data_IF_297791243016
#
_entry.id   IF_297791243016
#
_cell.length_a   1.000
_cell.length_b   1.000
_cell.length_c   1.000
_cell.angle_alpha   90.00
_cell.angle_beta   90.00
_cell.angle_gamma   90.00
#
_symmetry.space_group_name_H-M   'P 1'
#
loop_
_entity.id
_entity.type
_entity.pdbx_description
1 polymer ?
#
# COMPACT_ATOMS: atom_id res chain seq x y z
N UNK A 1 -41.85 4.04 -15.29
CA UNK A 1 -42.25 3.63 -14.40
C UNK A 1 -41.83 2.25 -13.58
N UNK A 2 -40.91 1.64 -13.08
CA UNK A 2 -40.06 0.81 -12.23
C UNK A 2 -40.87 0.93 -11.19
N UNK A 3 -41.90 -0.66 -10.58
CA UNK A 3 -41.88 -0.61 -9.82
C UNK A 3 -41.13 -1.77 -9.09
N UNK A 4 -40.47 -1.22 -7.90
CA UNK A 4 -39.40 -2.31 -7.09
C UNK A 4 -40.42 -2.50 -5.93
N UNK A 5 -40.55 -3.96 -5.72
CA UNK A 5 -41.29 -4.49 -4.47
C UNK A 5 -40.15 -5.10 -3.63
N UNK A 6 -40.09 -4.14 -2.37
CA UNK A 6 -39.08 -4.69 -1.23
C UNK A 6 -39.60 -5.67 -0.77
N UNK A 7 -39.17 -6.72 -0.24
CA UNK A 7 -39.35 -8.29 0.48
C UNK A 7 -39.65 -7.55 2.09
N UNK A 8 -40.62 -8.32 2.13
CA UNK A 8 -41.26 -8.52 3.45
C UNK A 8 -39.90 -9.13 4.61
N UNK A 9 -39.59 -8.92 5.50
CA UNK A 9 -38.47 -9.46 6.41
C UNK A 9 -39.51 -10.05 7.38
N UNK A 10 -39.26 -10.77 8.10
CA UNK A 10 -39.60 -12.09 9.62
C UNK A 10 -39.49 -10.97 10.38
N UNK A 11 -40.21 -10.86 10.91
CA UNK A 11 -39.74 -10.11 12.87
C UNK A 11 -39.44 -11.03 13.76
N UNK A 12 -38.25 -10.58 13.66
CA UNK A 12 -37.75 -11.73 14.77
C UNK A 12 -37.87 -11.46 16.27
N UNK A 13 -38.67 -12.40 16.86
CA UNK A 13 -39.27 -12.51 18.29
C UNK A 13 -38.27 -12.30 19.23
N UNK A 14 -38.72 -11.23 20.45
CA UNK A 14 -37.28 -11.04 21.34
C UNK A 14 -37.25 -11.81 22.35
N UNK A 15 -36.82 -13.14 22.19
CA UNK A 15 -36.52 -13.60 23.38
C UNK A 15 -35.89 -13.02 24.43
N UNK A 16 -36.64 -12.85 25.84
CA UNK A 16 -36.10 -12.09 26.70
C UNK A 16 -34.70 -13.10 27.71
N UNK A 17 -33.80 -12.72 27.73
CA UNK A 17 -32.43 -13.37 28.47
C UNK A 17 -32.67 -12.83 30.04
N UNK A 18 -33.00 -13.80 30.87
CA UNK A 18 -33.04 -13.67 31.97
C UNK A 18 -32.04 -13.77 32.97
N UNK A 19 -30.80 -12.94 33.21
CA UNK A 19 -29.98 -12.90 33.96
C UNK A 19 -29.89 -12.97 35.25
N UNK A 20 -29.03 -14.22 35.81
CA UNK A 20 -29.10 -14.47 37.17
C UNK A 20 -28.31 -14.04 38.09
N UNK A 21 -29.04 -13.77 39.17
CA UNK A 21 -28.31 -12.50 40.31
C UNK A 21 -27.32 -13.56 40.84
N UNK A 22 -26.23 -12.49 41.23
CA UNK A 22 -24.91 -13.49 41.65
C UNK A 22 -25.22 -13.69 43.03
N UNK A 23 -24.33 -14.65 43.34
CA UNK A 23 -24.17 -14.90 45.32
C UNK A 23 -23.99 -13.99 45.93
N UNK A 24 -24.07 -14.00 47.23
CA UNK A 24 -23.78 -13.59 48.69
C UNK A 24 -23.03 -13.81 49.03
N UNK A 25 -22.23 -12.84 49.17
CA UNK A 25 -20.31 -13.10 49.67
C UNK A 25 -20.94 -13.62 51.17
N UNK A 26 -19.57 -14.17 51.35
CA UNK A 26 -19.56 -14.51 53.00
C UNK A 26 -19.34 -13.45 54.31
N UNK A 27 -19.93 -14.35 55.10
CA UNK A 27 -19.76 -13.22 56.35
C UNK A 27 -18.05 -13.03 56.88
N UNK A 28 -17.94 -11.83 57.15
CA UNK A 28 -16.58 -11.36 57.73
C UNK A 28 -16.37 -11.88 58.96
N UNK A 29 -15.01 -12.68 59.50
CA UNK A 29 -14.39 -13.29 60.71
C UNK A 29 -15.02 -11.75 61.81
N UNK A 30 -15.23 -12.47 63.01
CA UNK A 30 -15.17 -11.46 64.42
C UNK A 30 -14.09 -11.23 64.98
N UNK A 31 -13.29 -10.42 65.37
CA UNK A 31 -12.52 -10.62 66.44
C UNK A 31 -13.22 -10.29 68.04
N UNK A 32 -12.41 -10.79 68.81
CA UNK A 32 -13.60 -10.43 70.35
C UNK A 32 -12.38 -9.78 71.21
N UNK A 33 -12.06 -8.29 71.10
CA UNK A 33 -11.41 -7.81 71.99
C UNK A 33 -11.69 -7.68 73.59
N UNK A 34 -10.73 -7.94 74.43
CA UNK A 34 -11.15 -7.54 75.89
C UNK A 34 -10.57 -5.96 76.40
N UNK A 35 -11.54 -5.44 77.42
CA UNK A 35 -11.10 -4.52 77.59
C UNK A 35 -11.07 -4.17 79.19
N UNK A 36 -9.66 -4.06 79.53
CA UNK A 36 -9.43 -3.92 80.92
C UNK A 36 -8.79 -2.60 81.36
N UNK A 37 -9.14 -1.24 82.40
CA UNK A 37 -8.71 -0.43 83.12
C UNK A 37 -8.27 0.52 81.48
N UNK A 38 -9.07 1.06 80.65
CA UNK A 38 -8.69 1.97 79.79
C UNK A 38 -7.84 1.50 78.70
N UNK A 39 -7.32 0.44 78.88
CA UNK A 39 -6.08 0.35 78.29
C UNK A 39 -6.27 -0.73 77.01
N UNK A 40 -6.27 -0.57 75.82
CA UNK A 40 -6.60 -1.89 74.69
C UNK A 40 -5.31 -2.59 74.93
N UNK A 41 -5.57 -3.95 75.62
CA UNK A 41 -4.31 -5.23 75.44
C UNK A 41 -4.79 -6.08 74.71
N UNK A 42 -4.00 -5.89 73.62
CA UNK A 42 -4.02 -7.64 72.93
C UNK A 42 -3.61 -8.50 73.67
N UNK A 43 -4.45 -9.63 73.22
CA UNK A 43 -3.77 -10.79 73.86
C UNK A 43 -2.49 -10.88 73.49
N UNK A 44 -1.53 -11.27 74.66
CA UNK A 44 0.14 -11.28 74.29
C UNK A 44 -0.10 -12.92 74.15
N UNK A 45 0.71 -12.73 72.82
CA UNK A 45 0.42 -14.26 72.04
C UNK A 45 1.66 -15.14 72.57
N UNK A 46 1.52 -16.56 73.59
CA UNK A 46 2.27 -17.32 74.13
C UNK A 46 3.55 -17.51 73.02
N UNK A 47 4.66 -18.24 73.44
CA UNK A 47 6.04 -18.00 72.51
C UNK A 47 6.26 -18.75 71.65
N UNK A 48 4.89 -19.80 71.11
CA UNK A 48 4.49 -20.75 70.20
C UNK A 48 3.77 -20.17 69.14
N UNK A 49 2.77 -19.26 69.51
CA UNK A 49 1.86 -18.82 68.49
C UNK A 49 3.03 -17.08 67.80
N UNK A 50 3.94 -17.02 68.62
CA UNK A 50 4.94 -16.00 67.86
C UNK A 50 5.63 -16.64 67.05
N UNK A 51 6.24 -17.71 67.25
CA UNK A 51 6.97 -18.92 66.13
C UNK A 51 6.18 -19.17 65.28
N UNK A 52 4.87 -18.95 64.88
CA UNK A 52 3.95 -19.65 63.81
C UNK A 52 3.89 -18.27 63.21
N UNK A 53 3.97 -17.12 64.04
CA UNK A 53 3.64 -15.81 62.86
C UNK A 53 4.61 -15.70 62.32
N UNK A 54 6.29 -15.75 63.15
CA UNK A 54 7.24 -15.44 62.43
C UNK A 54 7.18 -16.95 61.13
N UNK A 55 7.00 -17.54 61.28
CA UNK A 55 6.95 -18.76 59.72
C UNK A 55 5.75 -18.37 59.14
N UNK A 56 4.91 -17.80 59.33
CA UNK A 56 3.86 -17.08 58.32
C UNK A 56 4.35 -16.09 57.87
N UNK A 57 5.10 -15.15 58.49
CA UNK A 57 5.75 -14.13 57.67
C UNK A 57 6.70 -14.30 56.98
N UNK A 58 7.68 -15.40 56.99
CA UNK A 58 8.66 -15.81 56.14
C UNK A 58 8.14 -16.37 54.79
N UNK A 59 7.26 -17.31 55.14
CA UNK A 59 6.13 -18.00 53.83
C UNK A 59 5.73 -16.97 52.96
N UNK A 60 5.03 -15.85 53.59
CA UNK A 60 4.35 -14.33 52.99
C UNK A 60 5.64 -13.94 52.44
N UNK A 61 6.87 -13.73 53.02
CA UNK A 61 7.82 -13.04 52.24
C UNK A 61 8.41 -13.93 50.80
N UNK A 62 8.93 -14.73 50.86
CA UNK A 62 8.98 -16.25 50.16
C UNK A 62 7.91 -16.32 48.73
N UNK A 63 6.37 -16.27 49.13
CA UNK A 63 5.52 -16.01 48.18
C UNK A 63 5.43 -14.70 47.62
N UNK A 64 5.80 -13.64 47.95
CA UNK A 64 5.83 -12.23 47.31
C UNK A 64 7.21 -12.59 46.67
N UNK A 65 8.23 -12.80 46.67
CA UNK A 65 9.53 -13.08 45.72
C UNK A 65 9.06 -13.54 44.88
N UNK A 66 8.39 -14.99 45.11
CA UNK A 66 7.99 -16.05 44.03
C UNK A 66 7.55 -15.41 43.20
N UNK A 67 6.39 -14.47 43.48
CA UNK A 67 5.09 -13.32 42.88
C UNK A 67 5.83 -12.29 42.06
N UNK A 68 6.87 -11.65 42.75
CA UNK A 68 7.82 -10.99 41.92
C UNK A 68 8.47 -11.37 41.11
N UNK A 69 9.20 -12.29 40.82
CA UNK A 69 9.98 -13.34 40.14
C UNK A 69 9.25 -13.90 39.02
N UNK A 70 7.78 -13.97 39.20
CA UNK A 70 6.64 -14.62 38.03
C UNK A 70 6.24 -13.43 37.23
N UNK A 71 6.63 -12.21 37.98
CA UNK A 71 5.82 -10.87 37.12
C UNK A 71 6.72 -10.44 36.26
N UNK A 72 7.78 -10.22 36.88
CA UNK A 72 9.15 -10.27 35.83
C UNK A 72 9.42 -11.06 34.60
N UNK A 73 9.42 -12.65 34.78
CA UNK A 73 9.31 -13.31 34.07
C UNK A 73 8.42 -13.63 32.91
N UNK A 74 6.82 -13.07 33.02
CA UNK A 74 5.76 -12.45 32.43
C UNK A 74 5.87 -11.10 31.23
N UNK A 75 6.83 -10.17 32.45
CA UNK A 75 7.37 -8.95 31.50
C UNK A 75 7.83 -9.23 30.27
N UNK A 76 8.83 -10.35 30.71
CA UNK A 76 9.92 -10.63 29.73
C UNK A 76 9.68 -11.62 28.71
N UNK A 77 8.64 -12.17 29.27
CA UNK A 77 7.73 -13.47 27.87
C UNK A 77 7.04 -12.13 27.16
N UNK A 78 6.49 -11.14 27.23
CA UNK A 78 5.67 -10.06 26.47
C UNK A 78 6.28 -9.85 25.23
N UNK A 79 7.60 -8.72 26.37
CA UNK A 79 8.97 -8.20 25.66
C UNK A 79 9.19 -8.88 24.30
N UNK A 80 9.33 -10.20 24.23
CA UNK A 80 9.91 -11.52 23.52
C UNK A 80 8.77 -11.39 22.61
N UNK A 81 7.55 -11.56 23.17
CA UNK A 81 6.92 -11.96 22.13
C UNK A 81 6.76 -10.12 21.05
N UNK A 82 6.58 -9.36 21.88
CA UNK A 82 6.35 -8.40 20.63
C UNK A 82 7.91 -8.04 19.86
N UNK A 83 8.56 -8.52 20.43
CA UNK A 83 10.06 -8.79 19.23
C UNK A 83 9.75 -9.12 18.27
N UNK A 84 9.20 -10.37 18.36
CA UNK A 84 9.10 -11.61 17.99
C UNK A 84 8.17 -10.67 16.64
N UNK A 85 6.59 -10.92 16.97
CA UNK A 85 5.99 -9.72 16.29
C UNK A 85 6.51 -8.74 14.99
N UNK A 86 7.25 -7.73 16.34
CA UNK A 86 8.29 -6.57 15.29
C UNK A 86 9.12 -7.39 14.09
N UNK A 87 9.86 -8.25 14.74
CA UNK A 87 10.80 -9.49 14.14
C UNK A 87 9.60 -10.11 12.13
N UNK A 88 8.94 -10.71 12.81
CA UNK A 88 7.96 -11.10 11.70
C UNK A 88 7.31 -10.04 10.88
N UNK A 89 6.88 -8.94 11.41
CA UNK A 89 6.38 -7.68 10.87
C UNK A 89 7.04 -7.28 9.58
N UNK A 90 8.71 -7.26 10.20
CA UNK A 90 9.84 -6.50 9.43
C UNK A 90 9.84 -7.95 8.26
N UNK A 91 10.22 -8.99 8.22
CA UNK A 91 10.07 -10.10 7.45
C UNK A 91 8.64 -9.91 6.34
N UNK A 92 7.66 -10.17 7.33
CA UNK A 92 6.83 -9.71 5.88
C UNK A 92 6.58 -8.75 4.94
N UNK A 93 6.83 -7.90 5.55
CA UNK A 93 7.13 -6.34 4.98
C UNK A 93 8.16 -6.65 3.45
N UNK A 94 9.65 -7.02 4.27
CA UNK A 94 10.78 -7.60 3.51
C UNK A 94 10.25 -8.45 2.17
N UNK A 95 9.11 -9.60 2.75
CA UNK A 95 8.66 -10.59 1.97
C UNK A 95 8.04 -9.97 0.77
N UNK A 96 7.07 -9.13 1.34
CA UNK A 96 6.28 -8.26 0.39
C UNK A 96 6.70 -7.25 -0.65
N UNK A 97 8.05 -6.59 -0.10
CA UNK A 97 8.65 -5.99 -0.69
C UNK A 97 9.63 -6.75 -1.65
N UNK A 98 10.22 -7.92 -1.13
CA UNK A 98 10.80 -9.13 -2.28
C UNK A 98 9.61 -9.61 -2.94
N UNK A 99 8.31 -9.83 -3.11
CA UNK A 99 7.43 -9.87 -4.09
C UNK A 99 7.50 -9.07 -4.83
N UNK A 100 7.71 -7.54 -4.28
CA UNK A 100 6.98 -6.08 -5.17
C UNK A 100 8.14 -6.42 -6.03
N UNK A 101 9.64 -6.60 -5.45
CA UNK A 101 10.97 -6.91 -6.36
C UNK A 101 10.58 -7.97 -7.74
N UNK A 102 9.78 -9.11 -7.31
CA UNK A 102 9.82 -10.09 -8.30
C UNK A 102 9.23 -9.76 -9.71
N UNK A 103 8.19 -8.74 -9.42
CA UNK A 103 7.41 -7.91 -10.03
C UNK A 103 8.19 -6.56 -10.53
N UNK A 104 9.24 -6.55 -10.47
CA UNK A 104 10.09 -5.08 -10.64
C UNK A 104 10.21 -5.00 -12.56
N UNK A 105 8.73 -5.27 -13.20
CA UNK A 105 8.96 -4.37 -14.09
C UNK A 105 8.61 -2.82 -13.70
N UNK A 106 9.90 -2.61 -13.85
CA UNK A 106 9.69 -0.98 -13.84
C UNK A 106 8.81 -0.26 -14.52
N UNK A 107 7.85 -0.25 -14.11
CA UNK A 107 6.73 1.34 -14.69
C UNK A 107 7.73 2.05 -14.31
N UNK A 108 8.10 2.63 -15.00
CA UNK A 108 8.85 3.75 -15.39
C UNK A 108 7.12 4.37 -15.89
N UNK A 109 6.81 5.55 -15.23
CA UNK A 109 5.43 5.36 -15.96
C UNK A 109 6.08 5.98 -17.33
N UNK A 110 4.77 4.91 -18.02
CA UNK A 110 5.10 5.04 -19.30
C UNK A 110 4.65 6.66 -19.65
N UNK A 111 5.40 7.68 -20.17
CA UNK A 111 4.63 8.19 -20.92
C UNK A 111 4.28 7.50 -22.49
N UNK A 112 3.41 6.81 -21.88
CA UNK A 112 2.84 6.39 -23.10
C UNK A 112 1.69 7.36 -23.83
N UNK A 113 3.14 7.63 -25.05
CA UNK A 113 1.67 8.28 -25.96
C UNK A 113 0.66 7.89 -26.20
N UNK A 114 -0.52 7.93 -26.35
CA UNK A 114 -1.77 7.90 -26.43
C UNK A 114 -1.78 8.16 -27.48
N UNK A 115 -1.45 7.53 -28.42
CA UNK A 115 -1.86 7.69 -30.29
C UNK A 115 -3.26 7.34 -30.60
N UNK A 116 -4.55 7.80 -30.85
CA UNK A 116 -5.64 7.66 -31.39
C UNK A 116 -5.58 7.80 -33.16
N UNK A 117 -5.59 6.66 -33.76
CA UNK A 117 -5.79 6.77 -35.14
C UNK A 117 -6.83 5.59 -35.74
N UNK A 118 -6.94 6.09 -37.01
CA UNK A 118 -7.76 4.95 -37.72
C UNK A 118 -7.56 3.30 -38.21
N UNK A 119 -5.91 3.33 -38.61
CA UNK A 119 -5.44 2.04 -38.44
C UNK A 119 -4.00 2.38 -37.52
N UNK A 120 -3.42 1.21 -36.91
CA UNK A 120 -2.20 0.86 -36.31
C UNK A 120 -1.21 -0.19 -36.93
N UNK A 121 -0.28 -0.06 -37.05
CA UNK A 121 0.44 -1.53 -37.59
C UNK A 121 1.30 -1.35 -36.54
N UNK A 122 1.99 -2.82 -36.05
CA UNK A 122 3.42 -2.75 -35.56
C UNK A 122 3.83 -3.98 -35.82
N UNK A 123 5.22 -4.44 -36.23
CA UNK A 123 5.97 -5.08 -36.50
C UNK A 123 6.25 -6.17 -35.13
N UNK A 124 6.06 -7.86 -34.58
CA UNK A 124 6.12 -8.12 -33.50
C UNK A 124 7.58 -8.06 -33.02
N UNK A 125 8.61 -7.94 -33.87
CA UNK A 125 9.88 -7.60 -33.58
C UNK A 125 10.18 -6.48 -32.79
N UNK A 126 9.09 -5.62 -33.57
CA UNK A 126 9.11 -4.13 -32.76
C UNK A 126 9.86 -3.26 -33.86
N UNK A 127 10.54 -3.84 -34.86
CA UNK A 127 11.62 -3.07 -35.70
C UNK A 127 10.41 -1.72 -36.61
N UNK A 128 9.09 -1.87 -36.90
CA UNK A 128 8.16 -0.52 -36.83
C UNK A 128 6.81 -0.62 -36.77
N UNK A 129 6.69 1.41 -36.87
CA UNK A 129 5.39 0.83 -36.31
C UNK A 129 4.84 2.16 -37.35
N UNK A 130 3.49 1.84 -37.74
CA UNK A 130 2.55 3.08 -38.21
C UNK A 130 1.38 3.21 -37.90
N UNK A 131 0.88 4.37 -38.43
CA UNK A 131 -0.09 5.04 -37.57
C UNK A 131 -0.73 5.64 -38.43
N UNK A 132 -2.42 5.43 -38.84
CA UNK A 132 -2.79 6.27 -40.28
C UNK A 132 -4.14 6.47 -39.63
N UNK A 133 -4.56 8.02 -39.96
CA UNK A 133 -5.67 8.51 -39.39
C UNK A 133 -5.58 9.09 -38.17
N UNK A 134 -4.14 9.91 -37.85
CA UNK A 134 -4.48 9.97 -36.38
C UNK A 134 -5.09 11.07 -36.15
N UNK A 135 -5.64 11.01 -34.70
CA UNK A 135 -6.69 12.03 -34.55
C UNK A 135 -6.43 12.93 -32.87
N UNK A 136 -5.55 11.74 -32.50
CA UNK A 136 -5.14 12.88 -31.14
C UNK A 136 -3.95 11.92 -30.53
N UNK A 137 -2.82 12.82 -30.26
CA UNK A 137 -1.61 12.75 -29.32
C UNK A 137 -1.56 13.08 -28.02
N UNK A 138 -2.04 12.16 -26.88
CA UNK A 138 -2.59 12.76 -25.84
C UNK A 138 -1.47 12.64 -24.96
N UNK A 139 -0.93 13.69 -24.80
CA UNK A 139 0.32 13.88 -23.45
C UNK A 139 -0.77 15.52 -22.90
N UNK A 140 -0.78 15.40 -21.67
CA UNK A 140 -1.43 16.62 -21.03
C UNK A 140 -1.01 18.00 -21.47
N UNK A 141 -1.90 18.55 -22.44
CA UNK A 141 -2.35 20.02 -23.22
C UNK A 141 -1.00 20.36 -24.02
N UNK A 142 0.11 19.89 -23.78
CA UNK A 142 1.15 20.87 -24.41
C UNK A 142 1.90 20.10 -25.86
N UNK A 143 1.83 20.27 -26.69
CA UNK A 143 2.26 19.58 -28.08
C UNK A 143 3.71 18.57 -28.33
N UNK A 144 3.66 18.35 -29.48
CA UNK A 144 4.83 16.99 -29.35
C UNK A 144 6.17 17.15 -29.03
N UNK A 145 6.78 17.40 -27.41
CA UNK A 145 7.73 18.00 -27.23
C UNK A 145 8.77 16.82 -26.98
N UNK A 146 8.30 15.56 -27.36
CA UNK A 146 9.55 14.72 -27.42
C UNK A 146 9.00 13.25 -27.87
N UNK A 147 9.28 12.58 -28.52
CA UNK A 147 9.37 11.16 -29.22
C UNK A 147 10.68 10.32 -28.92
N UNK A 148 9.74 9.47 -27.85
CA UNK A 148 10.98 8.41 -27.47
C UNK A 148 10.64 7.18 -28.00
N UNK A 149 12.53 6.41 -28.67
CA UNK A 149 11.89 4.71 -29.49
C UNK A 149 12.95 4.56 -28.14
N UNK A 150 12.74 3.44 -27.97
CA UNK A 150 12.98 2.15 -26.85
C UNK A 150 13.03 2.77 -25.42
N UNK A 151 12.44 3.78 -25.12
CA UNK A 151 12.49 4.49 -23.85
C UNK A 151 13.89 5.78 -23.74
N UNK A 152 14.27 5.81 -24.74
CA UNK A 152 15.57 7.03 -25.18
C UNK A 152 14.83 7.83 -26.53
N UNK A 153 15.81 9.46 -26.06
CA UNK A 153 15.18 10.28 -26.88
C UNK A 153 15.61 10.12 -28.71
N UNK A 154 14.45 10.24 -29.64
CA UNK A 154 15.02 9.87 -30.98
C UNK A 154 16.08 10.74 -31.70
N UNK A 155 16.01 11.94 -31.01
CA UNK A 155 17.76 12.19 -31.18
C UNK A 155 18.42 12.00 -30.83
N UNK A 156 18.71 11.17 -29.64
CA UNK A 156 19.95 10.88 -29.30
C UNK A 156 20.32 9.72 -29.56
N UNK A 157 19.44 9.01 -30.38
CA UNK A 157 19.58 7.43 -30.88
C UNK A 157 19.83 7.61 -32.30
N UNK A 158 20.71 8.40 -33.18
CA UNK A 158 20.37 8.59 -34.40
C UNK A 158 19.71 8.61 -35.37
N UNK A 159 18.50 8.54 -34.92
CA UNK A 159 17.04 8.71 -35.61
C UNK A 159 16.88 10.09 -36.53
N UNK A 160 16.82 10.00 -37.80
CA UNK A 160 16.14 11.20 -38.37
C UNK A 160 14.47 11.57 -38.14
N UNK A 161 14.40 12.65 -37.88
CA UNK A 161 12.99 12.97 -37.58
C UNK A 161 12.15 13.78 -39.12
N UNK A 162 11.63 13.55 -39.85
CA UNK A 162 11.05 14.36 -41.17
C UNK A 162 9.76 14.27 -41.14
N UNK A 163 9.56 15.52 -41.29
CA UNK A 163 8.01 16.28 -41.39
C UNK A 163 7.81 16.22 -42.65
N UNK A 164 6.80 16.22 -43.25
CA UNK A 164 6.50 16.17 -44.83
C UNK A 164 7.40 16.06 -46.01
N UNK A 165 8.68 15.02 -45.57
CA UNK A 165 9.78 15.18 -47.03
C UNK A 165 10.65 15.65 -46.38
N UNK A 166 10.89 16.84 -45.42
CA UNK A 166 11.90 17.70 -44.59
C UNK A 166 12.48 17.22 -43.63
N UNK A 167 13.33 17.09 -43.34
CA UNK A 167 14.41 17.15 -41.95
C UNK A 167 13.89 17.88 -40.57
N UNK A 168 13.61 17.47 -39.82
CA UNK A 168 12.77 18.67 -38.79
C UNK A 168 13.84 18.82 -38.06
N UNK A 169 13.40 19.62 -36.86
CA UNK A 169 14.36 20.06 -35.65
C UNK A 169 13.66 19.77 -34.38
N UNK A 170 14.13 20.10 -33.62
CA UNK A 170 13.26 19.50 -32.03
C UNK A 170 12.20 20.93 -31.39
N UNK A 171 12.46 21.75 -32.47
CA UNK A 171 11.93 23.03 -32.14
C UNK A 171 10.30 22.93 -33.16
N UNK A 172 10.38 22.18 -34.35
CA UNK A 172 9.36 22.45 -35.07
C UNK A 172 8.63 21.35 -34.98
N UNK A 173 8.90 20.29 -34.24
CA UNK A 173 7.62 19.43 -32.92
C UNK A 173 6.96 20.35 -32.24
N UNK A 174 7.67 21.02 -31.26
CA UNK A 174 6.83 21.86 -30.26
C UNK A 174 5.59 22.39 -30.94
N UNK A 175 6.07 23.06 -31.97
CA UNK A 175 4.63 23.99 -32.61
C UNK A 175 3.95 22.89 -33.07
N UNK A 176 4.18 21.92 -33.29
CA UNK A 176 2.95 20.76 -33.80
C UNK A 176 2.20 20.10 -32.68
N UNK A 177 0.84 20.33 -33.49
CA UNK A 177 -0.52 19.96 -32.88
C UNK A 177 -0.85 18.87 -33.19
N UNK A 178 -1.21 17.58 -32.48
CA UNK A 178 -1.24 15.91 -32.62
C UNK A 178 -2.64 15.75 -33.51
N UNK A 179 -3.36 16.42 -33.66
CA UNK A 179 -4.74 16.53 -34.72
C UNK A 179 -4.38 17.11 -36.20
N UNK A 180 -3.57 17.81 -36.49
CA UNK A 180 -2.50 18.43 -37.58
C UNK A 180 -1.79 16.81 -38.51
N UNK A 181 -1.45 16.16 -37.19
CA UNK A 181 -1.09 14.68 -38.32
C UNK A 181 -2.03 13.87 -39.20
N UNK A 182 -1.36 13.48 -39.97
CA UNK A 182 -1.90 12.86 -41.10
C UNK A 182 -1.77 11.26 -40.99
N UNK A 183 -0.11 11.12 -40.90
CA UNK A 183 0.15 9.86 -40.59
C UNK A 183 1.94 9.82 -39.82
N UNK A 184 2.00 8.82 -39.46
CA UNK A 184 3.33 8.95 -38.27
C UNK A 184 4.04 7.12 -39.21
N UNK A 185 5.43 6.96 -38.93
CA UNK A 185 6.07 5.64 -39.58
C UNK A 185 7.67 5.81 -39.06
N UNK A 186 7.19 4.75 -38.05
CA UNK A 186 9.19 4.58 -37.90
C UNK A 186 9.25 3.36 -37.97
N UNK A 187 10.07 3.55 -38.76
CA UNK A 187 11.36 2.39 -39.07
C UNK A 187 12.65 2.57 -38.40
N UNK A 188 12.92 1.46 -37.33
CA UNK A 188 14.22 1.26 -36.72
C UNK A 188 15.00 0.41 -37.19
N UNK A 189 16.41 0.46 -37.41
CA UNK A 189 17.51 -0.48 -37.38
C UNK A 189 18.52 -1.21 -36.43
N UNK A 190 19.07 -1.98 -35.94
CA UNK A 190 20.51 -1.64 -35.20
C UNK A 190 21.74 -2.00 -36.12
N UNK A 191 22.54 -1.17 -36.04
CA UNK A 191 23.32 -1.22 -36.87
C UNK A 191 24.82 -1.17 -35.52
N UNK A 192 25.91 -2.27 -35.39
CA UNK A 192 26.72 -2.12 -35.07
C UNK A 192 26.44 -2.02 -32.87
N UNK A 193 25.65 -2.40 -32.61
CA UNK A 193 24.82 -2.30 -31.41
C UNK A 193 24.46 -0.92 -31.30
N UNK A 194 24.43 0.27 -32.33
CA UNK A 194 23.62 1.71 -32.37
C UNK A 194 22.09 1.24 -32.99
N UNK A 195 21.12 1.51 -32.36
CA UNK A 195 20.03 2.11 -32.71
C UNK A 195 20.15 3.12 -34.29
N UNK A 196 19.69 2.82 -35.24
CA UNK A 196 19.51 3.95 -36.32
C UNK A 196 17.95 3.83 -36.73
N UNK A 197 17.52 4.77 -37.54
CA UNK A 197 16.27 4.80 -38.04
C UNK A 197 15.44 6.19 -38.44
N UNK A 198 14.67 6.00 -39.22
CA UNK A 198 13.39 7.34 -39.72
C UNK A 198 12.42 7.25 -38.88
N UNK A 199 11.83 8.35 -38.28
CA UNK A 199 10.41 8.64 -37.97
C UNK A 199 10.11 10.12 -38.79
N UNK A 200 8.57 9.36 -40.11
CA UNK A 200 8.46 10.25 -40.82
C UNK A 200 6.93 10.50 -40.18
N UNK A 201 6.86 11.77 -40.91
CA UNK A 201 5.67 12.11 -39.72
C UNK A 201 4.73 13.15 -41.33
N UNK A 202 3.63 12.65 -41.84
CA UNK A 202 2.96 13.39 -43.00
C UNK A 202 2.05 14.28 -42.32
N UNK A 203 1.61 15.44 -42.54
CA UNK A 203 0.57 16.22 -42.09
C UNK A 203 -0.58 15.92 -43.31
N UNK A 204 -1.42 16.51 -42.49
CA UNK A 204 -2.89 16.32 -43.19
C UNK A 204 -2.64 17.77 -43.93
N UNK A 205 -2.59 17.77 -45.47
CA UNK A 205 -3.30 18.80 -46.15
C UNK A 205 -4.20 19.87 -46.01
N UNK A 206 -4.20 20.79 -45.83
CA UNK A 206 -5.22 21.84 -45.20
C UNK A 206 -6.00 22.06 -46.21
N UNK A 207 -7.38 21.87 -46.40
CA UNK A 207 -8.22 21.91 -47.60
C UNK A 207 -7.99 23.61 -47.58
N UNK A 208 -7.75 24.20 -48.65
CA UNK A 208 -7.75 25.12 -48.23
C UNK A 208 -9.33 25.40 -48.93
N UNK A 209 -10.01 26.35 -48.31
CA UNK A 209 -11.86 26.80 -48.48
C UNK A 209 -11.06 27.76 -49.56
N UNK A 210 -11.07 27.41 -50.82
CA UNK A 210 -11.19 28.68 -52.22
C UNK A 210 -12.60 29.23 -51.44
N UNK A 211 -12.44 30.28 -50.88
CA UNK A 211 -14.03 31.24 -50.45
C UNK A 211 -14.31 31.46 -52.20
N UNK A 212 -15.37 30.75 -52.34
CA UNK A 212 -16.27 31.50 -53.98
C UNK A 212 -17.37 32.67 -53.57
#
# INVERSE_FOLDING_TARGET
NLKIETPDFPEFEKSVFVVPAPPNAPDAPQVRVFKHNNVFRYPVYGKKAEREMKRARKLAEKAREAGENARIESEKARLENQKARWEGNKERIEGENRKAITYDFKYTQPTAIKVTANSMRYSLDGSSFSATGVSKIDRDGVGVSRIYVNGKDAWDENMKVIIDGKEASKEDLKIMKGDQIESISIKKNTENGKMIGEISINMKKQKVKEDL
#
